data_IF_085542486014
#
_entry.id   IF_085542486014
#
_cell.length_a   1.000
_cell.length_b   1.000
_cell.length_c   1.000
_cell.angle_alpha   90.00
_cell.angle_beta   90.00
_cell.angle_gamma   90.00
#
_symmetry.space_group_name_H-M   'P 1'
#
loop_
_entity.id
_entity.type
_entity.pdbx_description
1 polymer ?
#
# COMPACT_ATOMS: atom_id res chain seq x y z
N UNK A 1 -7.03 -22.50 -0.49
CA UNK A 1 -7.18 -22.30 0.83
C UNK A 1 -8.96 -21.51 0.16
N UNK A 2 -8.52 -19.91 -0.19
CA UNK A 2 -9.10 -18.84 -0.49
C UNK A 2 -10.31 -19.56 -2.16
N UNK A 3 -9.47 -20.14 -2.74
CA UNK A 3 -10.69 -20.27 -4.05
C UNK A 3 -11.51 -21.33 -3.45
N UNK A 4 -11.25 -22.18 -2.77
CA UNK A 4 -12.03 -23.29 -2.59
C UNK A 4 -13.23 -22.56 -1.61
N UNK A 5 -13.22 -21.74 -0.89
CA UNK A 5 -13.81 -20.91 0.26
C UNK A 5 -14.99 -19.75 -0.74
N UNK A 6 -14.16 -19.46 -2.06
CA UNK A 6 -15.07 -18.58 -2.94
C UNK A 6 -15.87 -19.32 -3.45
N UNK A 7 -15.21 -20.60 -4.12
CA UNK A 7 -16.11 -21.77 -4.37
C UNK A 7 -17.12 -22.48 -4.04
N UNK A 8 -17.06 -22.66 -2.33
CA UNK A 8 -17.71 -23.22 -2.07
C UNK A 8 -19.05 -21.63 -1.21
N UNK A 9 -19.08 -20.47 -1.13
CA UNK A 9 -20.14 -19.83 -0.69
C UNK A 9 -20.61 -19.87 -2.20
N UNK A 10 -20.13 -20.01 -3.73
CA UNK A 10 -20.67 -19.44 -4.59
C UNK A 10 -22.19 -20.68 -4.95
N UNK A 11 -21.82 -22.02 -4.27
CA UNK A 11 -22.60 -22.79 -4.52
C UNK A 11 -23.75 -22.89 -3.07
N UNK A 12 -24.26 -21.78 -2.49
CA UNK A 12 -24.90 -21.63 -1.37
C UNK A 12 -26.34 -21.04 -1.68
N UNK A 13 -27.38 -21.79 -1.41
CA UNK A 13 -28.59 -20.90 -1.46
C UNK A 13 -28.63 -19.08 -1.54
N UNK A 14 -27.87 -18.95 -0.51
CA UNK A 14 -28.10 -17.53 -0.19
C UNK A 14 -27.29 -16.48 -0.85
N UNK A 15 -26.68 -17.18 -1.71
CA UNK A 15 -25.11 -16.71 -2.42
C UNK A 15 -25.92 -16.13 -3.81
N UNK A 16 -25.40 -14.67 -4.14
CA UNK A 16 -25.81 -14.54 -5.90
C UNK A 16 -24.89 -14.51 -6.34
N UNK A 17 -23.91 -15.38 -6.04
CA UNK A 17 -22.35 -15.72 -7.25
C UNK A 17 -21.46 -14.25 -7.34
N UNK A 18 -21.89 -13.58 -6.77
CA UNK A 18 -20.49 -12.16 -6.34
C UNK A 18 -20.44 -12.43 -4.72
N UNK A 19 -18.90 -12.33 -4.76
CA UNK A 19 -18.23 -12.07 -3.74
C UNK A 19 -17.05 -10.95 -3.48
N UNK A 20 -17.44 -10.55 -2.50
CA UNK A 20 -16.52 -8.94 -1.94
C UNK A 20 -15.69 -9.86 -0.89
N UNK A 21 -14.14 -9.30 -1.16
CA UNK A 21 -13.16 -9.10 0.25
C UNK A 21 -12.74 -7.77 0.69
N UNK A 22 -13.13 -7.97 1.72
CA UNK A 22 -12.32 -6.75 2.31
C UNK A 22 -11.78 -6.98 4.05
N UNK A 23 -10.57 -6.33 4.02
CA UNK A 23 -9.20 -6.42 5.21
C UNK A 23 -8.35 -5.82 5.23
N UNK A 24 -7.72 -5.77 6.20
CA UNK A 24 -6.00 -5.28 5.87
C UNK A 24 -5.37 -6.08 6.61
N UNK A 25 -4.17 -5.36 6.62
CA UNK A 25 -3.03 -6.21 6.53
C UNK A 25 -2.08 -7.68 6.40
N UNK A 26 -2.40 -8.38 7.24
CA UNK A 26 -2.45 -9.87 6.43
C UNK A 26 -3.54 -10.12 6.13
N UNK A 27 -5.41 -9.80 6.25
CA UNK A 27 -6.00 -9.65 5.62
C UNK A 27 -6.49 -9.29 4.39
N UNK A 28 -5.69 -8.00 3.62
CA UNK A 28 -5.62 -7.42 2.62
C UNK A 28 -4.57 -8.33 1.67
N UNK A 29 -3.08 -9.23 2.07
CA UNK A 29 -2.26 -9.61 1.54
C UNK A 29 -3.05 -10.97 1.28
N UNK A 30 -3.70 -11.31 1.71
CA UNK A 30 -4.53 -12.55 1.56
C UNK A 30 -5.43 -12.19 0.26
N UNK A 31 -6.15 -11.30 0.24
CA UNK A 31 -6.98 -10.64 -0.94
C UNK A 31 -6.52 -10.33 -1.85
N UNK A 32 -5.06 -9.71 -2.14
CA UNK A 32 -3.74 -9.29 -3.26
C UNK A 32 -4.14 -11.00 -3.74
N UNK A 33 -3.48 -12.10 -2.89
CA UNK A 33 -3.23 -13.10 -3.25
C UNK A 33 -4.12 -13.95 -3.76
N UNK A 34 -5.18 -13.84 -3.58
CA UNK A 34 -6.79 -14.36 -3.88
C UNK A 34 -7.02 -13.74 -5.35
N UNK A 35 -6.57 -12.64 -5.48
CA UNK A 35 -7.18 -12.04 -6.61
C UNK A 35 -6.02 -12.38 -8.16
N UNK A 36 -4.92 -12.51 -7.57
CA UNK A 36 -3.82 -13.19 -8.28
C UNK A 36 -4.33 -14.74 -8.39
N UNK A 37 -4.68 -15.77 -8.03
CA UNK A 37 -5.34 -16.84 -7.93
C UNK A 37 -6.67 -16.58 -8.80
N UNK A 38 -7.22 -15.71 -9.33
CA UNK A 38 -8.38 -15.06 -10.15
C UNK A 38 -9.69 -16.41 -9.85
N UNK A 39 -10.34 -16.27 -8.84
CA UNK A 39 -11.42 -17.25 -8.75
C UNK A 39 -12.82 -16.38 -9.08
N UNK A 40 -13.42 -17.36 -9.90
CA UNK A 40 -14.39 -16.87 -10.54
C UNK A 40 -15.33 -16.45 -9.61
N UNK A 41 -15.93 -15.41 -9.60
CA UNK A 41 -17.25 -14.78 -8.84
C UNK A 41 -16.38 -13.88 -7.82
N UNK A 42 -15.64 -13.60 -7.76
CA UNK A 42 -14.54 -12.27 -7.15
C UNK A 42 -14.73 -11.48 -7.59
N UNK A 43 -15.85 -10.80 -7.27
CA UNK A 43 -16.50 -9.37 -7.76
C UNK A 43 -16.21 -7.42 -7.72
N UNK A 44 -15.61 -8.19 -6.26
CA UNK A 44 -14.94 -6.86 -6.11
C UNK A 44 -13.70 -6.65 -4.67
N UNK A 45 -13.42 -5.99 -4.37
CA UNK A 45 -12.39 -5.99 -2.78
C UNK A 45 -11.88 -4.66 -2.37
N UNK A 46 -12.03 -4.71 -1.40
CA UNK A 46 -11.27 -3.45 -0.03
C UNK A 46 -9.98 -3.70 0.48
N UNK A 47 -9.03 -3.23 -0.05
CA UNK A 47 -8.06 -3.88 0.45
C UNK A 47 -7.29 -2.66 1.53
N UNK A 48 -6.31 -2.93 2.58
CA UNK A 48 -6.04 -2.20 3.69
C UNK A 48 -4.78 -2.00 3.49
N UNK A 49 -3.68 -1.39 3.69
CA UNK A 49 -2.54 -1.80 4.31
C UNK A 49 -1.58 -2.98 4.21
N UNK A 50 -1.47 -3.21 2.60
CA UNK A 50 -1.58 -4.94 2.56
C UNK A 50 0.26 -4.65 1.43
N UNK A 51 0.89 -5.40 1.54
CA UNK A 51 1.96 -6.06 0.68
C UNK A 51 1.32 -6.81 -0.40
N UNK A 52 2.13 -6.10 -1.79
CA UNK A 52 2.06 -6.99 -2.74
C UNK A 52 3.02 -8.21 -2.99
N UNK A 53 4.15 -7.70 -2.70
CA UNK A 53 5.19 -8.89 -2.44
C UNK A 53 5.78 -9.59 -1.31
N UNK A 54 5.59 -10.62 -0.40
CA UNK A 54 6.34 -10.68 1.26
C UNK A 54 7.96 -11.05 1.04
N UNK A 55 8.23 -11.01 -0.04
CA UNK A 55 9.86 -10.46 -0.27
C UNK A 55 9.98 -8.95 -0.28
N UNK A 56 10.18 -8.27 -0.98
CA UNK A 56 10.22 -6.88 -0.95
C UNK A 56 9.82 -5.90 -0.39
N UNK A 57 8.26 -6.14 0.29
CA UNK A 57 7.43 -5.33 1.08
C UNK A 57 8.09 -5.84 2.69
N UNK A 58 7.50 -6.86 2.59
CA UNK A 58 7.94 -7.47 4.03
C UNK A 58 8.76 -8.08 5.07
N UNK A 59 9.68 -8.76 4.31
CA UNK A 59 10.81 -9.29 4.81
C UNK A 59 12.12 -9.07 4.59
N UNK A 60 12.50 -8.55 3.24
CA UNK A 60 13.72 -7.99 2.89
C UNK A 60 13.94 -6.74 2.05
N UNK A 61 14.06 -5.54 2.86
CA UNK A 61 13.84 -4.32 2.61
C UNK A 61 14.98 -4.22 1.90
N UNK A 62 15.31 -4.05 0.70
CA UNK A 62 16.86 -3.76 0.36
C UNK A 62 17.78 -5.22 0.08
N UNK A 63 17.13 -6.37 0.33
CA UNK A 63 18.01 -7.35 0.90
C UNK A 63 18.29 -7.24 2.07
N UNK A 64 18.09 -6.45 2.75
CA UNK A 64 17.85 -6.65 4.81
C UNK A 64 16.90 -7.05 4.69
N UNK A 65 17.16 -7.90 6.13
CA UNK A 65 16.08 -9.15 6.67
C UNK A 65 15.04 -8.24 8.00
N UNK A 66 13.62 -7.66 7.88
CA UNK A 66 13.32 -6.88 8.56
C UNK A 66 12.98 -8.28 9.80
N UNK A 67 14.04 -8.45 10.65
CA UNK A 67 14.33 -9.10 12.40
C UNK A 67 13.16 -8.83 12.87
N UNK A 68 12.64 -7.62 13.76
CA UNK A 68 12.31 -7.58 14.74
C UNK A 68 10.41 -7.44 14.13
N UNK A 69 10.40 -7.16 12.89
CA UNK A 69 9.21 -7.01 12.46
C UNK A 69 8.45 -8.81 11.97
N UNK A 70 9.47 -9.81 11.38
CA UNK A 70 9.06 -10.67 10.61
C UNK A 70 9.03 -11.83 12.18
N UNK A 71 10.32 -11.75 12.65
CA UNK A 71 10.39 -12.28 14.26
C UNK A 71 8.97 -12.25 15.48
N UNK A 72 9.11 -10.88 15.24
CA UNK A 72 7.73 -10.55 16.66
C UNK A 72 5.88 -11.18 15.50
N UNK A 73 6.07 -10.71 14.31
CA UNK A 73 4.68 -11.10 14.03
C UNK A 73 4.29 -12.54 13.46
N UNK A 74 5.69 -13.31 13.48
CA UNK A 74 5.38 -14.91 13.12
C UNK A 74 5.47 -15.29 14.49
N UNK A 75 6.55 -15.27 15.57
CA UNK A 75 5.79 -15.57 17.32
C UNK A 75 4.49 -15.15 17.60
N UNK A 76 4.16 -14.02 17.90
CA UNK A 76 2.84 -13.63 18.19
C UNK A 76 2.05 -13.83 17.81
N UNK A 77 1.59 -14.36 16.18
CA UNK A 77 0.54 -14.95 16.09
C UNK A 77 0.57 -16.57 15.73
N UNK A 78 1.64 -17.20 16.23
CA UNK A 78 1.27 -18.38 16.47
C UNK A 78 1.51 -19.02 15.08
N UNK A 79 2.55 -19.02 14.07
CA UNK A 79 2.62 -19.23 12.91
C UNK A 79 3.55 -20.61 13.13
N UNK A 80 3.37 -21.04 12.05
CA UNK A 80 4.10 -23.00 12.05
C UNK A 80 5.65 -22.55 12.46
N UNK A 81 5.91 -23.41 13.65
CA UNK A 81 7.44 -22.97 13.72
C UNK A 81 8.38 -23.02 13.24
N UNK A 82 8.54 -23.53 12.07
CA UNK A 82 9.38 -23.34 11.03
C UNK A 82 9.08 -22.23 10.00
N UNK A 83 8.44 -21.75 9.89
CA UNK A 83 7.89 -20.33 9.20
C UNK A 83 8.77 -19.59 9.24
N UNK A 84 9.40 -19.03 10.35
CA UNK A 84 10.70 -17.89 10.53
C UNK A 84 11.74 -18.81 9.88
N UNK A 85 12.15 -19.78 9.75
CA UNK A 85 13.49 -20.74 9.23
C UNK A 85 13.34 -20.70 7.76
N UNK A 86 12.15 -21.23 7.18
CA UNK A 86 11.53 -21.41 5.63
C UNK A 86 12.04 -19.81 5.00
N UNK A 87 11.38 -18.39 5.52
CA UNK A 87 12.06 -17.08 5.77
C UNK A 87 13.18 -17.23 4.91
N UNK A 88 14.44 -17.47 6.39
CA UNK A 88 15.21 -16.71 6.79
C UNK A 88 16.59 -18.13 5.11
N UNK A 89 15.93 -19.45 5.27
CA UNK A 89 16.55 -20.81 4.13
C UNK A 89 16.70 -19.46 2.53
N UNK A 90 15.35 -18.51 2.78
CA UNK A 90 15.43 -17.65 1.37
C UNK A 90 15.90 -16.69 1.19
N UNK A 91 16.96 -16.01 1.52
CA UNK A 91 17.41 -14.78 1.97
C UNK A 91 17.18 -13.75 0.44
N UNK A 92 17.20 -13.90 -0.93
CA UNK A 92 17.34 -14.00 -2.19
C UNK A 92 16.06 -13.98 -2.87
N UNK A 93 15.53 -13.32 -3.43
CA UNK A 93 14.38 -13.72 -4.16
C UNK A 93 14.28 -14.62 -5.37
N UNK A 94 13.41 -15.35 -4.92
CA UNK A 94 13.60 -17.07 -5.98
C UNK A 94 12.18 -17.87 -5.93
N UNK A 95 12.35 -18.46 -6.41
CA UNK A 95 10.90 -19.27 -6.87
C UNK A 95 10.05 -19.35 -5.44
N UNK A 96 10.47 -19.45 -4.29
CA UNK A 96 9.44 -19.40 -2.62
C UNK A 96 8.70 -18.04 -2.84
N UNK A 97 9.85 -16.90 -2.91
CA UNK A 97 9.18 -15.68 -2.97
C UNK A 97 8.45 -15.73 -3.99
N UNK A 98 8.18 -16.17 -5.23
CA UNK A 98 7.17 -15.98 -6.36
C UNK A 98 6.02 -16.28 -6.25
N UNK A 99 5.48 -17.33 -5.85
CA UNK A 99 4.40 -17.66 -5.39
C UNK A 99 3.28 -16.33 -4.02
N UNK A 100 4.64 -15.87 -3.62
CA UNK A 100 3.65 -14.57 -2.90
C UNK A 100 4.05 -13.24 -3.19
N UNK A 101 4.02 -12.86 -4.45
CA UNK A 101 4.28 -12.19 -5.36
C UNK A 101 3.04 -11.99 -6.33
N UNK A 102 2.25 -10.74 -5.99
CA UNK A 102 1.17 -10.28 -6.68
C UNK A 102 1.77 -9.53 -7.52
N UNK A 103 2.58 -9.33 -7.78
CA UNK A 103 3.31 -8.07 -8.97
C UNK A 103 3.18 -8.81 -10.37
N UNK A 104 3.70 -10.06 -10.87
CA UNK A 104 3.83 -11.09 -11.06
C UNK A 104 2.14 -11.28 -12.18
N UNK A 105 1.01 -11.27 -10.94
CA UNK A 105 -0.38 -11.63 -11.59
C UNK A 105 -1.23 -10.65 -12.28
N UNK A 106 -0.67 -9.22 -11.74
CA UNK A 106 -1.54 -8.58 -12.63
C UNK A 106 -2.56 -8.70 -13.71
N UNK A 107 -1.85 -8.85 -14.31
CA UNK A 107 -2.57 -9.22 -15.89
C UNK A 107 -3.55 -10.05 -15.42
N UNK A 108 -3.64 -10.85 -14.73
CA UNK A 108 -4.96 -12.07 -15.16
C UNK A 108 -6.33 -11.46 -13.78
N UNK A 109 -5.70 -10.62 -12.98
CA UNK A 109 -6.50 -9.69 -11.92
C UNK A 109 -7.44 -9.12 -12.46
N UNK A 110 -8.83 -9.49 -12.31
CA UNK A 110 -9.82 -9.15 -13.01
C UNK A 110 -11.03 -7.98 -11.85
N UNK A 111 -10.94 -8.45 -10.55
CA UNK A 111 -11.72 -7.58 -9.47
C UNK A 111 -11.32 -6.41 -9.81
N UNK A 112 -12.45 -5.36 -9.46
CA UNK A 112 -12.20 -3.97 -9.25
C UNK A 112 -11.37 -4.07 -7.86
N UNK A 113 -11.20 -3.09 -7.02
CA UNK A 113 -10.23 -3.36 -5.72
C UNK A 113 -10.32 -1.34 -5.22
N UNK A 114 -10.65 -0.94 -3.81
CA UNK A 114 -10.38 0.07 -3.33
C UNK A 114 -8.84 -0.46 -3.15
N UNK A 115 -7.62 0.50 -2.73
CA UNK A 115 -6.59 0.26 -2.27
C UNK A 115 -6.31 1.10 -1.09
N UNK A 116 -6.45 1.04 -0.06
CA UNK A 116 -5.73 2.18 1.37
C UNK A 116 -4.63 2.28 1.67
N UNK A 117 -4.08 3.41 1.82
CA UNK A 117 -2.55 2.98 2.35
C UNK A 117 -2.21 4.23 3.21
N UNK A 118 -1.52 4.28 4.13
CA UNK A 118 -0.41 5.00 5.27
C UNK A 118 0.53 6.06 4.45
N UNK A 119 0.63 7.48 4.37
CA UNK A 119 2.19 7.73 4.22
C UNK A 119 2.91 7.44 5.30
N UNK A 120 2.95 6.77 6.38
CA UNK A 120 3.84 6.34 7.38
C UNK A 120 3.69 4.70 7.28
N UNK A 121 2.59 4.03 6.88
CA UNK A 121 2.64 2.87 6.34
C UNK A 121 4.16 1.91 6.20
N UNK A 122 4.72 0.76 6.53
CA UNK A 122 5.36 0.55 5.91
C UNK A 122 4.95 -0.30 4.42
N UNK A 123 3.50 -0.53 3.95
CA UNK A 123 3.07 -1.25 2.72
C UNK A 123 2.62 0.19 2.30
N UNK A 124 3.02 1.55 2.47
CA UNK A 124 2.67 2.54 1.09
C UNK A 124 3.14 2.15 0.17
N UNK A 125 4.38 1.90 -0.11
CA UNK A 125 4.74 1.33 -1.71
C UNK A 125 3.89 0.34 -1.98
N UNK A 126 4.19 -0.93 -1.56
CA UNK A 126 3.41 -1.76 -2.21
C UNK A 126 1.75 -1.63 -2.41
N UNK A 127 1.05 -0.55 -1.55
CA UNK A 127 -0.38 -0.25 -1.25
C UNK A 127 -0.49 0.44 -3.15
N UNK A 128 0.24 1.49 -3.10
CA UNK A 128 0.50 2.38 -4.79
C UNK A 128 0.55 1.59 -5.63
N UNK A 129 1.80 0.38 -5.88
CA UNK A 129 2.36 -0.77 -7.18
C UNK A 129 0.88 -1.69 -7.03
N UNK A 130 0.60 -1.84 -6.00
CA UNK A 130 -0.74 -2.66 -6.21
C UNK A 130 -2.00 -2.13 -7.07
N UNK A 131 -2.16 -0.77 -6.80
CA UNK A 131 -3.50 0.19 -7.44
C UNK A 131 -2.94 0.31 -8.84
N UNK A 132 -1.47 0.67 -9.21
CA UNK A 132 -1.01 1.03 -10.11
C UNK A 132 -0.60 -0.07 -11.00
N UNK A 133 -0.57 -1.09 -10.64
CA UNK A 133 -0.33 -2.57 -11.58
C UNK A 133 -1.47 -3.45 -12.13
N UNK A 134 -2.78 -2.91 -10.92
CA UNK A 134 -3.86 -3.43 -11.34
C UNK A 134 -4.95 -2.76 -12.22
N UNK A 135 -4.52 -1.30 -12.14
CA UNK A 135 -5.84 0.06 -13.02
C UNK A 135 -4.51 -0.08 -14.04
N UNK A 136 -3.88 -0.09 -14.70
CA UNK A 136 -3.09 0.05 -15.54
C UNK A 136 -2.81 -1.49 -16.48
N UNK A 137 -2.97 -2.89 -16.16
CA UNK A 137 -1.89 -4.21 -16.50
C UNK A 137 -2.94 -5.16 -16.18
N UNK A 138 -4.24 -5.07 -14.99
CA UNK A 138 -5.67 -6.03 -14.98
C UNK A 138 -6.14 -6.20 -16.05
N UNK A 139 -7.02 -7.62 -15.81
CA UNK A 139 -7.55 -8.04 -16.98
C UNK A 139 -9.05 -7.08 -16.79
N UNK A 140 -9.97 -7.25 -17.96
CA UNK A 140 -10.72 -6.77 -17.85
C UNK A 140 -11.69 -6.67 -16.77
N UNK A 141 -12.19 -5.65 -16.45
CA UNK A 141 -13.03 -5.72 -15.28
C UNK A 141 -11.87 -4.42 -13.76
N UNK A 142 -10.90 -5.31 -14.24
CA UNK A 142 -9.57 -4.45 -13.02
C UNK A 142 -9.39 -3.20 -14.09
N UNK A 143 -9.27 -3.71 -14.82
CA UNK A 143 -7.99 -2.32 -15.54
C UNK A 143 -9.43 -0.84 -15.74
N UNK A 144 -8.64 0.39 -15.04
CA UNK A 144 -9.47 1.72 -14.89
C UNK A 144 -10.28 1.58 -13.97
N UNK A 145 -10.53 0.51 -13.10
CA UNK A 145 -11.56 0.27 -12.63
C UNK A 145 -11.07 0.04 -10.72
N UNK A 146 -9.79 0.63 -10.53
CA UNK A 146 -8.99 0.31 -9.36
C UNK A 146 -9.15 1.84 -8.77
N UNK A 147 -9.80 2.13 -7.25
CA UNK A 147 -9.33 3.32 -6.32
C UNK A 147 -7.95 3.35 -5.54
N UNK A 148 -7.62 4.13 -5.22
CA UNK A 148 -6.26 4.79 -4.22
C UNK A 148 -6.52 5.29 -3.52
N UNK A 149 -6.49 5.55 -2.01
CA UNK A 149 -6.62 6.48 -0.77
C UNK A 149 -5.39 6.41 -0.45
N UNK A 150 -4.71 7.36 -0.24
CA UNK A 150 -3.22 7.63 0.49
C UNK A 150 -3.35 9.11 1.52
N UNK A 151 -3.62 7.96 2.95
CA UNK A 151 -3.94 8.88 3.97
C UNK A 151 -2.59 9.41 4.68
N UNK A 152 -2.51 10.30 5.59
CA UNK A 152 -1.44 10.77 6.56
C UNK A 152 -1.12 9.84 7.87
N UNK A 153 -1.43 8.11 7.40
CA UNK A 153 -1.60 7.47 8.81
C UNK A 153 0.00 6.64 8.31
N UNK A 154 0.03 5.76 9.92
CA UNK A 154 0.52 4.78 10.13
C UNK A 154 0.10 3.63 9.56
N UNK A 155 0.41 2.05 10.08
CA UNK A 155 -0.44 1.11 9.88
C UNK A 155 -2.07 1.20 10.45
N UNK A 156 -2.44 1.86 11.33
CA UNK A 156 -3.75 2.12 11.74
C UNK A 156 -4.69 3.32 11.14
N UNK A 157 -5.48 2.83 9.85
CA UNK A 157 -6.04 3.95 9.04
C UNK A 157 -7.00 4.47 9.80
N UNK A 158 -6.69 5.79 9.83
CA UNK A 158 -7.61 6.95 10.78
C UNK A 158 -7.12 7.27 11.87
N UNK A 159 -6.11 6.22 12.14
CA UNK A 159 -5.99 6.76 13.52
C UNK A 159 -4.74 8.02 14.17
N UNK A 160 -5.24 8.99 14.79
CA UNK A 160 -4.90 10.20 15.07
C UNK A 160 -4.62 10.21 16.39
N UNK A 161 -3.31 10.70 17.05
CA UNK A 161 -2.25 11.82 15.91
C UNK A 161 -1.48 10.39 15.53
N UNK A 162 -0.17 11.05 14.86
CA UNK A 162 0.99 10.55 14.46
C UNK A 162 2.36 10.69 14.54
N UNK A 163 2.52 10.16 16.01
CA UNK A 163 3.68 10.76 16.59
C UNK A 163 2.87 11.71 17.31
N UNK A 164 3.48 12.97 17.07
CA UNK A 164 3.15 14.53 17.43
C UNK A 164 1.92 15.15 16.61
N UNK A 165 1.85 14.45 15.15
CA UNK A 165 1.60 15.10 14.39
C UNK A 165 -0.46 14.66 14.25
N UNK A 166 -0.86 15.99 14.31
CA UNK A 166 -2.57 16.09 13.97
C UNK A 166 -2.65 16.38 13.31
N UNK A 167 -3.16 15.48 12.10
CA UNK A 167 -3.58 16.12 10.83
C UNK A 167 -5.38 16.25 10.85
N UNK A 168 -5.71 17.37 10.62
CA UNK A 168 -6.82 17.77 9.68
C UNK A 168 -7.71 17.13 9.28
N UNK A 169 -9.04 17.01 9.23
CA UNK A 169 -10.04 15.65 8.51
C UNK A 169 -9.27 14.41 7.66
N UNK A 170 -8.59 14.05 8.78
CA UNK A 170 -7.69 12.48 8.39
C UNK A 170 -8.29 11.86 9.62
N UNK A 171 -9.16 11.74 10.06
CA UNK A 171 -9.40 10.74 11.02
C UNK A 171 -10.11 9.61 10.60
N UNK A 172 -10.35 9.51 8.79
CA UNK A 172 -10.79 8.67 8.50
C UNK A 172 -10.82 8.55 6.87
N UNK A 173 -11.29 7.16 6.56
CA UNK A 173 -11.56 6.97 4.47
C UNK A 173 -12.56 8.06 4.48
N UNK A 174 -11.87 9.33 3.47
CA UNK A 174 -13.01 9.89 2.55
C UNK A 174 -14.39 9.51 2.00
N UNK A 175 -15.96 9.95 2.42
CA UNK A 175 -16.83 9.21 2.25
C UNK A 175 -17.00 9.21 1.11
N UNK A 176 -16.56 9.29 0.10
CA UNK A 176 -16.67 8.38 -1.30
C UNK A 176 -16.39 7.37 -1.41
N UNK A 177 -15.76 6.92 -1.00
CA UNK A 177 -14.76 5.81 -1.10
C UNK A 177 -15.49 4.85 0.18
N UNK A 178 -16.30 5.08 0.87
CA UNK A 178 -16.55 4.66 1.63
C UNK A 178 -16.51 2.48 1.32
N UNK A 179 -16.68 1.62 2.21
CA UNK A 179 -16.66 0.28 1.73
C UNK A 179 -17.82 -0.26 1.45
N UNK A 180 -19.01 0.36 2.27
CA UNK A 180 -20.73 -0.24 1.84
C UNK A 180 -20.87 0.51 0.89
N UNK A 181 -20.49 1.89 0.33
CA UNK A 181 -20.85 2.14 -1.02
C UNK A 181 -20.01 1.46 -2.16
N UNK A 182 -18.85 1.20 -2.28
CA UNK A 182 -18.60 -0.10 -3.29
C UNK A 182 -18.67 -1.06 -3.32
N UNK A 183 -19.05 -1.78 -2.48
CA UNK A 183 -19.62 -3.20 -2.13
C UNK A 183 -21.50 -3.33 -2.89
N UNK A 184 -22.29 -1.94 -2.36
CA UNK A 184 -23.50 -1.90 -2.65
C UNK A 184 -23.41 -1.63 -4.43
N UNK A 185 -22.51 -1.10 -5.30
CA UNK A 185 -22.23 -1.01 -6.24
C UNK A 185 -22.01 -2.24 -6.94
N UNK A 186 -20.63 -2.84 -6.84
CA UNK A 186 -20.38 -4.02 -7.63
C UNK A 186 -21.02 -5.77 -7.14
N UNK A 187 -21.42 -5.39 -5.75
CA UNK A 187 -21.81 -6.63 -5.47
C UNK A 187 -24.02 -6.31 -5.43
N UNK A 188 -24.30 -5.52 -5.49
CA UNK A 188 -25.62 -5.15 -5.73
C UNK A 188 -26.64 -4.56 -6.54
N UNK A 189 -25.40 -4.40 -7.49
CA UNK A 189 -25.87 -3.18 -8.93
C UNK A 189 -26.07 -1.99 -8.66
N UNK A 190 -26.15 -1.51 -8.00
CA UNK A 190 -26.56 -0.33 -7.26
C UNK A 190 -25.70 0.77 -7.85
N UNK A 191 -26.40 1.44 -8.89
CA UNK A 191 -25.43 2.95 -9.47
C UNK A 191 -25.48 4.38 -9.00
N UNK A 192 -24.75 3.75 -7.38
CA UNK A 192 -24.50 5.13 -6.69
C UNK A 192 -23.22 6.00 -6.68
N UNK A 193 -22.39 5.26 -7.98
CA UNK A 193 -21.60 6.33 -8.84
C UNK A 193 -20.06 6.54 -7.86
N UNK A 194 -20.02 5.40 -7.45
CA UNK A 194 -18.38 4.77 -6.72
C UNK A 194 -17.84 4.65 -7.84
N UNK A 195 -17.68 4.23 -8.90
CA UNK A 195 -17.28 3.99 -10.22
C UNK A 195 -16.88 5.08 -11.09
N UNK A 196 -17.39 6.08 -10.47
CA UNK A 196 -17.47 7.72 -11.16
C UNK A 196 -16.39 8.40 -10.69
N UNK A 197 -16.42 8.24 -9.22
CA UNK A 197 -15.08 9.04 -8.31
C UNK A 197 -14.07 8.96 -9.14
N UNK A 198 -12.91 10.02 -8.68
CA UNK A 198 -11.30 10.29 -8.89
C UNK A 198 -10.69 8.99 -8.59
N UNK A 199 -10.26 8.41 -9.38
CA UNK A 199 -9.08 7.43 -9.30
C UNK A 199 -8.33 6.82 -7.96
N UNK A 200 -7.82 8.29 -7.37
CA UNK A 200 -6.53 8.97 -5.97
C UNK A 200 -7.43 9.66 -5.45
N UNK A 201 -7.60 9.41 -4.50
CA UNK A 201 -7.17 10.25 -3.29
C UNK A 201 -6.35 10.60 -2.70
N UNK A 202 -5.77 11.40 -2.06
CA UNK A 202 -4.53 11.78 -1.18
C UNK A 202 -4.35 12.75 -0.40
N UNK A 203 -3.88 12.31 0.76
CA UNK A 203 -3.88 13.74 1.58
C UNK A 203 -2.05 14.19 1.26
N UNK A 204 -2.27 15.69 1.30
CA UNK A 204 -1.02 16.65 0.89
C UNK A 204 -0.86 16.77 2.22
N UNK A 205 0.33 16.56 3.23
CA UNK A 205 0.67 16.84 4.84
C UNK A 205 1.07 18.34 4.10
N UNK A 206 0.64 18.64 5.60
CA UNK A 206 0.99 20.24 6.07
C UNK A 206 1.75 20.66 7.42
N UNK A 207 2.88 21.80 7.36
CA UNK A 207 2.67 22.19 8.93
C UNK A 207 1.52 22.32 9.75
N UNK A 208 1.14 21.00 10.76
CA UNK A 208 0.07 20.68 11.49
C UNK A 208 -0.09 21.69 12.63
N UNK A 209 0.76 22.80 13.15
CA UNK A 209 1.08 23.87 14.07
C UNK A 209 0.28 25.31 13.55
N UNK A 210 0.49 25.53 11.60
CA UNK A 210 0.02 26.33 11.49
C UNK A 210 -0.59 26.42 10.79
N UNK A 211 -2.05 27.10 11.27
CA UNK A 211 -3.60 27.27 10.53
C UNK A 211 -3.59 27.51 8.97
N UNK A 212 -2.58 28.35 8.67
CA UNK A 212 -2.59 28.70 7.17
C UNK A 212 -1.24 28.47 6.61
N UNK A 213 -0.90 26.98 7.02
CA UNK A 213 0.22 26.36 6.22
C UNK A 213 -0.74 25.73 4.68
N UNK A 214 0.69 25.81 4.05
CA UNK A 214 -0.01 25.21 2.65
C UNK A 214 -0.40 23.76 2.83
N UNK A 215 -1.21 22.91 2.01
CA UNK A 215 -1.18 21.41 2.59
C UNK A 215 -2.48 21.10 3.85
N UNK A 216 -2.32 19.98 4.55
CA UNK A 216 -3.53 19.46 5.41
C UNK A 216 -4.68 19.30 4.86
N UNK A 217 -4.54 18.62 3.12
CA UNK A 217 -5.83 18.52 2.94
C UNK A 217 -5.89 17.22 1.86
N UNK A 218 -6.88 16.88 1.65
CA UNK A 218 -7.18 15.80 0.61
C UNK A 218 -6.91 16.59 -0.95
N UNK A 219 -6.57 15.65 -1.67
CA UNK A 219 -6.95 15.95 -3.20
C UNK A 219 -7.06 15.15 -4.41
N UNK A 220 -7.15 15.04 -5.24
CA UNK A 220 -7.92 13.76 -6.03
C UNK A 220 -7.13 14.21 -6.88
N UNK A 221 -7.29 12.51 -7.67
CA UNK A 221 -6.20 12.48 -9.65
C UNK A 221 -7.10 11.41 -9.94
N UNK A 222 -6.80 11.73 -11.34
CA UNK A 222 -7.31 10.16 -12.33
C UNK A 222 -6.61 9.32 -12.38
N UNK A 223 -5.11 9.08 -11.77
CA UNK A 223 -4.11 8.21 -11.44
C UNK A 223 -2.91 8.74 -11.50
N UNK A 224 -2.01 7.96 -10.80
CA UNK A 224 -0.79 7.70 -9.95
C UNK A 224 0.09 7.19 -10.85
N UNK A 225 1.85 8.01 -10.48
CA UNK A 225 1.98 9.16 -10.21
C UNK A 225 1.10 10.22 -10.38
N UNK A 226 1.02 11.41 -9.46
CA UNK A 226 -0.17 12.35 -10.22
C UNK A 226 1.05 13.30 -11.20
N UNK A 227 0.48 13.79 -12.30
CA UNK A 227 1.24 14.75 -12.76
C UNK A 227 2.05 15.78 -12.52
N UNK A 228 3.66 16.17 -12.27
CA UNK A 228 3.86 17.10 -11.67
C UNK A 228 5.09 17.28 -12.13
N UNK A 229 5.69 19.25 -12.26
CA UNK A 229 6.79 19.50 -12.84
C UNK A 229 7.99 18.64 -12.28
N UNK A 230 8.72 18.31 -12.85
CA UNK A 230 9.92 17.94 -12.64
C UNK A 230 11.25 19.53 -12.33
N UNK A 231 11.62 19.26 -10.59
CA UNK A 231 12.27 19.62 -10.51
C UNK A 231 13.43 19.51 -9.87
N UNK A 232 15.30 19.65 -10.69
CA UNK A 232 16.13 19.08 -10.14
C UNK A 232 16.38 19.99 -9.17
N UNK A 233 17.14 19.43 -7.70
CA UNK A 233 17.81 20.77 -7.12
C UNK A 233 19.11 19.74 -6.50
N UNK A 234 20.37 20.43 -6.16
CA UNK A 234 21.90 20.13 -5.85
C UNK A 234 21.63 20.50 -4.95
N UNK A 235 22.78 19.67 -4.18
CA UNK A 235 23.53 19.90 -2.93
C UNK A 235 25.09 20.78 -3.40
N UNK A 236 25.17 22.14 -2.98
CA UNK A 236 26.37 22.43 -2.61
C UNK A 236 27.15 21.76 -1.76
N UNK A 237 28.62 22.39 -2.04
CA UNK A 237 29.98 21.99 -0.97
C UNK A 237 29.49 22.63 0.84
N UNK A 238 28.99 23.62 0.91
CA UNK A 238 28.67 23.81 2.27
C UNK A 238 27.22 23.66 2.71
N UNK A 239 26.42 22.38 1.82
CA UNK A 239 25.55 21.40 2.47
C UNK A 239 24.17 21.87 2.37
N UNK A 240 24.34 22.80 1.37
CA UNK A 240 23.04 23.98 0.84
C UNK A 240 22.15 22.92 -0.34
N UNK A 241 20.71 23.41 -0.37
CA UNK A 241 20.00 22.90 -1.62
C UNK A 241 20.28 24.49 -2.60
N UNK A 242 20.93 24.04 -3.95
CA UNK A 242 20.17 25.17 -4.55
C UNK A 242 19.25 24.59 -6.39
N UNK A 243 19.55 24.67 -6.61
CA UNK A 243 18.49 24.88 -7.67
C UNK A 243 19.52 25.00 -9.33
N UNK A 244 20.39 25.85 -9.04
CA UNK A 244 21.09 25.68 -9.78
C UNK A 244 22.78 24.52 -10.06
N UNK A 245 22.85 23.88 -11.47
CA UNK A 245 24.00 22.25 -11.22
C UNK A 245 25.26 23.02 -10.91
N UNK A 246 25.85 22.40 -9.67
CA UNK A 246 27.18 23.04 -9.52
C UNK A 246 28.38 23.05 -10.80
N UNK A 247 29.10 23.59 -10.80
CA UNK A 247 29.95 23.51 -11.88
C UNK A 247 30.75 21.74 -11.47
N UNK A 248 31.85 22.03 -13.04
CA UNK A 248 31.79 21.05 -13.25
C UNK A 248 33.46 21.01 -12.53
N UNK A 249 34.01 19.85 -11.81
CA UNK A 249 35.22 20.55 -10.70
C UNK A 249 35.38 20.39 -9.66
N UNK A 250 36.22 19.02 -9.38
CA UNK A 250 36.26 18.71 -7.72
C UNK A 250 35.60 17.50 -7.04
N UNK A 251 35.84 17.37 -6.01
CA UNK A 251 35.14 16.31 -5.36
C UNK A 251 34.17 16.43 -5.04
N UNK A 252 33.11 15.78 -5.28
CA UNK A 252 31.46 16.33 -5.20
C UNK A 252 30.69 15.33 -4.40
N UNK A 253 31.04 15.16 -3.21
CA UNK A 253 30.58 14.03 -2.16
C UNK A 253 29.94 14.52 -0.58
N UNK A 254 29.19 14.79 -0.20
CA UNK A 254 29.19 14.45 1.33
C UNK A 254 29.35 13.37 2.28
N UNK A 255 30.16 13.52 2.95
CA UNK A 255 31.01 11.97 3.60
C UNK A 255 29.83 12.40 5.50
N UNK A 256 28.95 11.25 5.71
CA UNK A 256 28.96 11.06 7.16
C UNK A 256 29.45 9.72 7.49
N UNK A 257 29.71 10.29 9.52
CA UNK A 257 29.19 8.77 9.63
C UNK A 257 28.62 8.43 10.19
N UNK A 258 28.60 6.35 9.65
CA UNK A 258 27.11 5.80 9.87
C UNK A 258 27.61 4.98 11.49
N UNK A 259 26.75 5.51 12.01
CA UNK A 259 26.27 4.46 13.59
C UNK A 259 25.76 3.93 13.68
N UNK A 260 25.66 2.61 13.29
CA UNK A 260 24.68 1.69 13.78
C UNK A 260 24.35 1.72 14.74
N UNK A 261 24.79 2.15 16.19
CA UNK A 261 24.25 2.43 17.57
C UNK A 261 23.49 3.57 17.54
N UNK A 262 23.54 4.31 16.82
CA UNK A 262 22.69 5.47 16.71
C UNK A 262 21.77 6.05 15.55
N UNK A 263 21.30 4.76 15.56
CA UNK A 263 19.70 5.10 13.94
C UNK A 263 19.17 5.74 14.16
N UNK A 264 19.00 6.38 12.77
CA UNK A 264 17.91 7.42 12.88
C UNK A 264 16.53 7.38 13.29
N UNK A 265 16.04 7.62 14.63
CA UNK A 265 14.51 7.49 14.56
C UNK A 265 13.12 7.82 13.53
N UNK A 266 12.17 6.49 13.97
CA UNK A 266 11.68 6.62 13.07
C UNK A 266 9.89 6.75 13.98
N UNK A 267 9.01 7.37 13.01
CA UNK A 267 7.63 6.88 13.78
C UNK A 267 6.78 6.37 12.45
N UNK A 268 6.52 5.06 12.84
CA UNK A 268 5.88 4.56 11.53
C UNK A 268 6.68 3.74 10.56
N UNK A 269 6.22 3.76 9.16
CA UNK A 269 7.13 3.99 7.73
C UNK A 269 7.96 2.23 7.87
N UNK A 270 9.21 2.60 8.30
CA UNK A 270 10.11 0.86 8.19
C UNK A 270 9.56 0.31 9.31
N UNK A 271 8.69 0.37 10.64
CA UNK A 271 8.23 -0.74 11.38
C UNK A 271 6.70 -0.13 11.52
N UNK A 272 6.33 -1.24 11.98
CA UNK A 272 4.57 -1.28 12.54
C UNK A 272 4.05 -0.48 13.78
N UNK A 273 5.49 -0.04 15.20
CA UNK A 273 4.91 -0.06 16.04
C UNK A 273 5.72 1.67 16.12
#
# INVERSE_FOLDING_TARGET
>A
DGVDTVAWLRKQPWCSGKIGTIGGSAGGITQNLLAGATPEGLAAQYVTVAAASLYSDASYIGGAFRKADMEGWLTGNKFAPDALEMMRAHPSYDDYWRCYDTGLKYRAMAAPAVHIGGWFDMFAQATIDEFVGRQRHGADGARGAQKLIMGPWTHGIGKMPVGELQFPDASRVPAPYDAGRWFHHYLCGEENGVDKEPAVAYYVMGDTKSPNAPGNEWRHADDWPVPAEETAAYFTRDGRLAFEKPGEGGEAYVAYTFDPTNACPTVGGNNLT
#
